data_IF_382262889861
#
_entry.id   IF_382262889861
#
_cell.length_a   1.000
_cell.length_b   1.000
_cell.length_c   1.000
_cell.angle_alpha   90.00
_cell.angle_beta   90.00
_cell.angle_gamma   90.00
#
_symmetry.space_group_name_H-M   'P 1'
#
loop_
_entity.id
_entity.type
_entity.pdbx_description
1 polymer ?
#
# COMPACT_ATOMS: atom_id res chain seq x y z
N UNK A 1 3.37 -16.16 40.94
CA UNK A 1 2.78 -14.92 40.45
C UNK A 1 3.79 -15.39 39.24
N UNK A 2 2.90 -15.71 37.85
CA UNK A 2 3.38 -16.11 36.81
C UNK A 2 3.87 -14.88 35.69
N UNK A 3 5.07 -15.22 35.11
CA UNK A 3 5.66 -14.55 34.09
C UNK A 3 4.98 -14.80 32.76
N UNK A 4 4.25 -14.52 32.53
CA UNK A 4 3.37 -14.95 31.21
C UNK A 4 2.55 -13.89 31.01
N UNK A 5 3.08 -12.87 30.12
CA UNK A 5 3.72 -12.86 28.20
C UNK A 5 3.99 -11.86 27.79
N UNK A 6 5.41 -11.86 27.27
CA UNK A 6 6.29 -10.84 27.22
C UNK A 6 6.60 -11.08 25.76
N UNK A 7 6.04 -11.89 24.53
CA UNK A 7 6.47 -12.17 23.27
C UNK A 7 4.89 -12.27 22.02
N UNK A 8 4.22 -11.41 22.40
CA UNK A 8 2.91 -11.36 21.17
C UNK A 8 2.80 -10.02 20.65
N UNK A 9 3.33 -8.68 21.42
CA UNK A 9 3.47 -7.41 20.77
C UNK A 9 4.03 -7.14 18.88
N UNK A 10 4.67 -7.79 18.77
CA UNK A 10 4.95 -7.71 17.39
C UNK A 10 4.54 -8.51 16.40
N UNK A 11 3.40 -8.78 16.45
CA UNK A 11 2.62 -9.44 15.31
C UNK A 11 1.81 -8.15 14.40
N UNK A 12 2.75 -7.80 13.60
CA UNK A 12 2.59 -6.87 12.33
C UNK A 12 1.81 -5.51 12.43
N UNK A 13 1.96 -4.63 13.27
CA UNK A 13 1.51 -3.04 13.26
C UNK A 13 1.80 -2.97 11.89
N UNK A 14 0.49 -2.56 10.83
CA UNK A 14 1.00 -2.12 9.37
C UNK A 14 0.95 -0.49 10.26
N UNK A 15 1.65 -0.16 8.87
CA UNK A 15 2.21 1.36 8.88
C UNK A 15 0.84 2.46 8.69
N UNK A 16 0.22 1.62 8.09
CA UNK A 16 -1.37 2.32 8.37
C UNK A 16 -2.14 2.72 9.95
N UNK A 17 -1.63 1.71 11.08
CA UNK A 17 -2.05 1.89 11.99
C UNK A 17 -1.79 2.87 13.10
N UNK A 18 -0.66 3.58 12.69
CA UNK A 18 0.53 5.04 12.95
C UNK A 18 0.27 5.98 12.43
N UNK A 19 -0.17 6.22 10.95
CA UNK A 19 0.00 7.43 10.34
C UNK A 19 -1.57 8.71 10.21
N UNK A 20 -1.77 8.98 11.37
CA UNK A 20 -2.74 10.09 11.19
C UNK A 20 -2.83 10.66 9.48
N UNK A 21 -4.09 10.78 8.39
CA UNK A 21 -4.01 11.15 7.47
C UNK A 21 -2.58 12.31 6.87
N UNK A 22 -1.85 11.63 5.53
CA UNK A 22 -0.93 12.67 5.36
C UNK A 22 -1.02 13.97 5.44
N UNK A 23 -0.58 14.18 6.26
CA UNK A 23 -0.64 15.89 6.95
C UNK A 23 -0.08 16.61 5.71
N UNK A 24 0.55 16.32 4.38
CA UNK A 24 1.27 17.04 3.22
C UNK A 24 1.01 16.32 2.35
N UNK A 25 0.02 17.37 1.13
CA UNK A 25 -0.08 16.60 -0.09
C UNK A 25 1.37 16.49 -0.53
N UNK A 26 1.20 14.83 -1.23
CA UNK A 26 2.14 14.28 -2.04
C UNK A 26 2.65 15.08 -3.36
N UNK A 27 3.83 14.95 -4.03
CA UNK A 27 4.12 15.80 -4.76
C UNK A 27 3.45 15.04 -5.99
N UNK A 28 3.43 15.76 -6.70
CA UNK A 28 3.73 15.11 -8.53
C UNK A 28 4.23 13.78 -8.53
N UNK A 29 3.75 12.96 -9.29
CA UNK A 29 4.51 11.83 -9.83
C UNK A 29 4.95 12.18 -11.35
N UNK A 30 6.40 12.53 -11.26
CA UNK A 30 7.69 12.80 -12.49
C UNK A 30 7.43 12.36 -13.44
N UNK A 31 6.88 12.96 -14.63
CA UNK A 31 6.21 12.56 -15.94
C UNK A 31 4.48 11.74 -15.98
N UNK A 32 3.84 12.39 -14.76
CA UNK A 32 2.61 12.28 -15.01
C UNK A 32 1.69 13.51 -14.97
N UNK A 33 2.62 14.64 -14.86
CA UNK A 33 1.48 15.90 -14.12
C UNK A 33 0.39 16.37 -15.27
N UNK A 34 0.80 15.69 -16.77
CA UNK A 34 -0.22 16.33 -17.53
C UNK A 34 -1.37 14.96 -18.12
N UNK A 35 -1.39 14.11 -17.49
CA UNK A 35 -1.74 12.39 -17.77
C UNK A 35 -3.42 13.01 -17.60
N UNK A 36 -4.21 12.48 -18.85
CA UNK A 36 -5.80 12.45 -18.32
C UNK A 36 -5.66 11.66 -17.40
N UNK A 37 -7.01 12.29 -16.00
CA UNK A 37 -7.33 11.31 -15.06
C UNK A 37 -8.30 10.37 -15.93
N UNK A 38 -7.92 9.21 -15.51
CA UNK A 38 -8.64 7.91 -15.59
C UNK A 38 -9.68 7.27 -14.85
N UNK A 39 -10.35 6.74 -15.02
CA UNK A 39 -11.13 5.67 -13.68
C UNK A 39 -9.92 4.96 -13.14
N UNK A 40 -11.05 4.01 -12.13
CA UNK A 40 -9.92 3.43 -11.60
C UNK A 40 -9.38 2.04 -12.46
N UNK A 41 -10.58 1.67 -12.91
CA UNK A 41 -10.58 -0.10 -13.55
C UNK A 41 -9.72 0.07 -15.03
N UNK A 42 -9.56 1.80 -15.26
CA UNK A 42 -8.45 1.77 -16.48
C UNK A 42 -7.29 1.85 -16.31
N UNK A 43 -6.58 2.81 -14.93
CA UNK A 43 -5.93 2.85 -14.18
C UNK A 43 -4.69 1.39 -14.30
N UNK A 44 -5.28 0.41 -13.62
CA UNK A 44 -5.76 -0.86 -13.00
C UNK A 44 -5.04 -1.74 -14.36
N UNK A 45 -5.60 -1.62 -15.31
CA UNK A 45 -5.16 -2.73 -16.85
C UNK A 45 -4.19 -2.71 -16.90
N UNK A 46 -3.17 -2.13 -16.51
CA UNK A 46 -1.93 -2.18 -17.20
C UNK A 46 -0.83 -3.19 -15.78
N UNK A 47 -1.58 -3.28 -14.76
CA UNK A 47 -1.02 -4.35 -14.09
C UNK A 47 -1.77 -5.46 -13.89
N UNK A 48 -2.69 -5.42 -14.02
CA UNK A 48 -3.22 -6.97 -14.56
C UNK A 48 -2.47 -8.46 -15.43
N UNK A 49 -1.42 -7.96 -16.05
CA UNK A 49 -0.09 -8.90 -16.73
C UNK A 49 0.91 -9.23 -15.36
N UNK A 50 1.05 -8.17 -14.62
CA UNK A 50 2.10 -8.36 -13.23
C UNK A 50 1.51 -9.58 -12.49
N UNK A 51 0.27 -9.35 -12.49
CA UNK A 51 -0.42 -10.21 -11.34
C UNK A 51 -0.87 -12.05 -12.43
N UNK A 52 -0.81 -12.02 -13.10
CA UNK A 52 -0.44 -13.71 -13.91
C UNK A 52 0.38 -14.22 -13.26
N UNK A 53 1.64 -13.67 -13.05
CA UNK A 53 3.15 -13.79 -12.44
C UNK A 53 3.49 -14.32 -11.36
N UNK A 54 2.22 -13.86 -10.74
CA UNK A 54 2.34 -14.01 -9.19
C UNK A 54 1.45 -15.02 -8.92
N UNK A 55 0.08 -15.67 -9.41
CA UNK A 55 0.14 -16.27 -9.06
C UNK A 55 0.25 -17.96 -9.49
N UNK A 56 1.41 -17.94 -10.20
CA UNK A 56 2.08 -19.30 -10.54
C UNK A 56 3.91 -19.49 -9.44
N UNK A 57 3.94 -19.05 -8.05
CA UNK A 57 4.71 -19.03 -7.67
C UNK A 57 3.85 -20.16 -6.18
#
# INVERSE_FOLDING_TARGET
>A
MSTEYADDFQRGLHFSDFVSEPKRMLLPIKGFEDKPLVSLEKAVEPLHSLVNDIGQM
#
